data_IF_127445295434
#
_entry.id   IF_127445295434
#
_cell.length_a   1.000
_cell.length_b   1.000
_cell.length_c   1.000
_cell.angle_alpha   90.00
_cell.angle_beta   90.00
_cell.angle_gamma   90.00
#
_symmetry.space_group_name_H-M   'P 1'
#
loop_
_entity.id
_entity.type
_entity.pdbx_description
1 polymer ?
#
# COMPACT_ATOMS: atom_id res chain seq x y z
N UNK A 1 -1.50 -5.08 5.98
CA UNK A 1 -0.40 -4.49 5.22
C UNK A 1 0.61 -3.94 6.59
N UNK A 2 2.16 -5.01 5.95
CA UNK A 2 3.46 -4.87 7.14
C UNK A 2 3.88 -2.89 5.97
N UNK A 3 3.71 -2.19 6.25
CA UNK A 3 4.84 -1.31 5.47
C UNK A 3 5.55 -0.65 6.64
N UNK A 4 7.05 -0.18 5.84
CA UNK A 4 8.19 0.17 6.30
C UNK A 4 8.56 1.20 5.61
N UNK A 5 9.07 2.53 6.29
CA UNK A 5 9.67 3.48 5.72
C UNK A 5 11.04 3.41 6.75
N UNK A 6 12.20 3.52 5.88
CA UNK A 6 14.09 3.89 6.70
C UNK A 6 14.64 4.75 5.84
N UNK A 7 15.71 5.73 6.25
CA UNK A 7 16.80 6.32 5.83
C UNK A 7 17.02 7.00 6.64
N UNK A 8 18.40 7.84 6.79
CA UNK A 8 19.00 8.60 6.91
C UNK A 8 18.81 9.98 6.23
N UNK A 9 18.39 10.93 7.10
CA UNK A 9 19.16 12.50 6.73
C UNK A 9 19.50 13.24 7.44
N UNK A 10 20.71 14.17 6.98
CA UNK A 10 21.02 15.49 7.34
C UNK A 10 20.66 16.94 6.84
N UNK A 11 20.10 17.95 7.69
CA UNK A 11 19.74 19.08 7.62
C UNK A 11 20.66 20.11 7.95
N UNK A 12 21.37 21.37 7.22
CA UNK A 12 21.58 22.19 8.20
C UNK A 12 20.62 23.12 9.00
N UNK A 13 21.49 22.96 9.95
CA UNK A 13 20.57 23.70 11.38
C UNK A 13 19.96 22.93 12.09
N UNK A 14 18.09 22.39 11.21
CA UNK A 14 17.80 21.54 11.55
C UNK A 14 16.03 21.42 10.53
N UNK A 15 15.77 19.87 10.98
CA UNK A 15 14.45 20.01 9.88
C UNK A 15 14.12 18.53 10.37
N UNK A 16 12.69 18.26 9.57
CA UNK A 16 11.76 17.23 9.63
C UNK A 16 11.70 16.16 9.13
N UNK A 17 11.37 14.86 9.00
CA UNK A 17 10.87 13.78 7.99
C UNK A 17 8.77 13.61 8.29
N UNK A 18 8.41 13.62 7.19
CA UNK A 18 7.07 13.32 7.36
C UNK A 18 6.25 12.44 6.37
N UNK A 19 5.82 11.67 6.78
CA UNK A 19 4.98 10.24 6.19
C UNK A 19 3.21 10.63 6.09
N UNK A 20 2.51 11.23 4.76
CA UNK A 20 1.53 11.62 4.66
C UNK A 20 0.98 12.74 6.34
N UNK A 21 1.88 13.39 6.26
CA UNK A 21 1.73 14.52 6.98
C UNK A 21 2.15 14.43 8.69
N UNK A 22 2.47 13.13 9.05
CA UNK A 22 3.05 12.14 10.28
C UNK A 22 4.37 12.35 10.65
N UNK A 23 5.12 13.59 11.05
CA UNK A 23 6.36 13.12 11.05
C UNK A 23 6.91 11.61 11.66
N UNK A 24 8.06 11.81 11.01
CA UNK A 24 8.62 10.27 11.03
C UNK A 24 10.16 10.34 11.81
N UNK A 25 10.68 9.74 12.85
CA UNK A 25 12.05 10.02 13.56
C UNK A 25 11.64 11.26 14.44
N UNK A 26 12.75 11.99 15.07
CA UNK A 26 12.82 13.17 15.40
C UNK A 26 13.32 14.36 14.52
N UNK A 27 13.11 15.58 15.29
CA UNK A 27 14.21 16.31 14.45
C UNK A 27 15.53 16.77 14.06
N UNK A 28 15.91 16.39 13.65
CA UNK A 28 17.55 16.24 12.57
C UNK A 28 18.00 17.35 12.97
N UNK A 29 18.91 17.79 13.41
CA UNK A 29 19.71 18.67 13.87
C UNK A 29 21.33 18.67 13.59
N UNK A 30 21.64 19.66 13.11
CA UNK A 30 23.08 20.21 12.12
C UNK A 30 23.26 19.64 11.15
N UNK A 31 25.01 19.72 10.65
CA UNK A 31 24.99 19.18 9.42
C UNK A 31 26.25 17.71 9.69
N UNK A 32 26.94 17.55 10.68
CA UNK A 32 27.92 16.73 11.11
C UNK A 32 27.41 15.30 11.32
N UNK A 33 26.62 15.01 10.93
CA UNK A 33 26.13 13.44 11.17
C UNK A 33 24.72 13.12 10.24
N UNK A 34 24.71 11.89 9.32
CA UNK A 34 23.22 11.30 8.60
C UNK A 34 22.79 11.14 10.35
N UNK A 35 21.22 11.19 10.64
CA UNK A 35 20.43 10.55 11.49
C UNK A 35 19.39 9.72 11.15
N UNK A 36 18.96 9.02 11.78
CA UNK A 36 18.05 7.78 10.99
C UNK A 36 16.09 8.66 11.19
N UNK A 37 15.75 8.63 10.04
CA UNK A 37 14.41 8.76 10.17
C UNK A 37 13.43 7.20 9.73
N UNK A 38 12.47 7.18 10.11
CA UNK A 38 11.49 6.01 9.63
C UNK A 38 10.14 6.04 10.48
N UNK A 39 9.50 4.86 10.01
CA UNK A 39 8.44 4.52 10.33
C UNK A 39 8.05 3.07 10.40
N UNK A 40 7.36 2.36 11.23
CA UNK A 40 6.43 1.41 10.49
C UNK A 40 5.33 1.41 9.84
N UNK A 41 4.07 0.42 9.79
CA UNK A 41 3.09 0.27 9.08
C UNK A 41 2.20 1.88 9.78
N UNK A 42 2.07 2.70 10.38
CA UNK A 42 1.16 3.02 11.40
C UNK A 42 0.93 4.21 10.60
N UNK A 43 2.25 5.17 9.55
CA UNK A 43 1.71 6.65 9.19
C UNK A 43 1.35 6.07 7.47
N UNK A 44 1.23 4.59 7.11
CA UNK A 44 1.11 4.45 4.87
C UNK A 44 -0.37 4.25 5.25
N UNK A 45 -0.41 4.72 3.98
CA UNK A 45 -2.46 5.37 3.65
C UNK A 45 -2.59 3.32 2.14
N UNK A 46 -3.34 3.63 1.74
CA UNK A 46 -3.84 2.28 0.75
C UNK A 46 -3.72 3.24 -0.36
N UNK A 47 -2.53 2.87 -1.39
CA UNK A 47 -2.48 4.21 -2.76
C UNK A 47 -1.00 4.79 -2.46
N UNK A 48 -1.68 6.08 -2.38
CA UNK A 48 -0.45 6.85 -2.55
C UNK A 48 0.00 7.43 -1.19
N UNK A 49 1.34 7.27 -1.27
CA UNK A 49 1.69 7.87 -0.12
C UNK A 49 2.70 8.96 -0.10
N UNK A 50 2.98 10.39 0.54
CA UNK A 50 4.14 11.28 0.50
C UNK A 50 4.63 11.06 1.44
N UNK A 51 6.08 11.21 0.84
CA UNK A 51 7.25 11.37 2.22
C UNK A 51 7.41 12.89 1.67
N UNK A 52 7.91 13.81 2.92
CA UNK A 52 8.52 14.81 3.17
C UNK A 52 9.40 15.27 3.97
N UNK A 53 10.44 16.23 3.05
CA UNK A 53 11.49 16.47 4.17
C UNK A 53 11.18 18.37 3.99
N UNK A 54 11.67 19.00 5.42
CA UNK A 54 10.94 20.33 6.11
C UNK A 54 12.50 20.57 6.97
N UNK A 55 12.92 21.73 5.89
CA UNK A 55 14.27 22.16 6.31
C UNK A 55 14.00 23.71 6.83
N UNK A 56 14.79 23.94 8.20
CA UNK A 56 14.80 25.39 8.50
C UNK A 56 15.87 25.51 8.83
N UNK A 57 16.19 26.47 7.66
CA UNK A 57 17.25 27.41 7.70
C UNK A 57 17.48 28.80 8.84
N UNK A 58 18.55 28.88 9.20
CA UNK A 58 18.87 29.96 10.38
C UNK A 58 19.87 30.84 9.69
N UNK A 59 20.23 30.85 8.41
CA UNK A 59 21.09 31.53 7.92
C UNK A 59 22.21 31.18 7.56
N UNK A 60 23.04 31.31 6.40
CA UNK A 60 24.13 30.92 5.84
C UNK A 60 23.94 29.73 4.33
N UNK A 61 24.93 29.06 3.66
CA UNK A 61 24.35 28.09 3.02
C UNK A 61 23.65 26.65 3.25
N UNK A 62 22.86 26.31 3.29
CA UNK A 62 21.97 25.59 3.56
C UNK A 62 22.69 23.90 3.06
N UNK A 63 22.99 22.91 4.09
CA UNK A 63 22.66 21.64 3.14
C UNK A 63 21.80 20.27 3.72
N UNK A 64 21.68 19.68 2.50
CA UNK A 64 20.61 18.79 2.75
C UNK A 64 20.92 17.40 1.99
N UNK A 65 21.04 16.13 2.68
CA UNK A 65 21.36 15.18 2.27
C UNK A 65 20.36 13.91 2.44
N UNK A 66 20.08 13.14 2.04
CA UNK A 66 19.20 11.37 2.45
C UNK A 66 20.23 10.50 1.78
N UNK A 67 20.36 9.45 2.65
CA UNK A 67 20.63 8.45 2.40
C UNK A 67 20.30 6.96 2.88
N UNK A 68 20.20 5.75 2.08
CA UNK A 68 19.68 4.57 2.55
C UNK A 68 18.16 4.55 2.47
N UNK A 69 17.31 5.36 1.45
CA UNK A 69 16.11 5.32 1.82
C UNK A 69 15.58 4.28 1.43
N UNK A 70 15.34 3.43 2.13
CA UNK A 70 13.98 2.15 1.91
C UNK A 70 12.94 2.05 1.82
N UNK A 71 12.08 1.68 1.16
CA UNK A 71 10.49 1.63 1.24
C UNK A 71 9.81 0.15 0.99
N UNK A 72 9.65 -0.76 1.74
CA UNK A 72 8.56 -1.82 1.64
C UNK A 72 7.74 -2.11 2.44
N UNK A 73 7.01 -2.47 1.23
CA UNK A 73 5.35 -3.25 1.56
C UNK A 73 5.52 -4.34 1.27
N UNK A 74 4.47 -5.04 2.11
CA UNK A 74 4.37 -6.61 1.86
C UNK A 74 2.29 -6.50 1.41
N UNK A 75 2.26 -7.44 -0.32
CA UNK A 75 1.09 -7.77 -0.63
C UNK A 75 -0.01 -7.42 0.92
N UNK A 76 -0.83 -7.60 0.36
CA UNK A 76 -2.26 -7.51 1.13
C UNK A 76 -1.92 -8.85 0.82
N UNK A 77 -1.79 -9.64 1.94
CA UNK A 77 -2.59 -11.05 2.50
C UNK A 77 -4.05 -11.44 2.44
N UNK A 78 -4.30 -11.43 1.14
CA UNK A 78 -5.31 -11.98 0.63
C UNK A 78 -5.42 -11.98 -0.99
N UNK A 79 -5.10 -13.16 -1.24
CA UNK A 79 -5.39 -13.83 -2.05
C UNK A 79 -6.89 -13.87 -1.86
N UNK A 80 -7.54 -12.91 -3.32
CA UNK A 80 -9.15 -13.22 -3.33
C UNK A 80 -9.30 -14.54 -3.75
N UNK A 81 -10.04 -15.08 -2.95
CA UNK A 81 -10.29 -16.03 -2.68
C UNK A 81 -11.59 -16.05 -4.01
N UNK A 82 -11.52 -16.80 -5.38
CA UNK A 82 -12.66 -16.98 -5.56
C UNK A 82 -14.11 -17.61 -5.22
N UNK A 83 -14.44 -17.42 -4.05
CA UNK A 83 -16.20 -17.88 -3.92
C UNK A 83 -16.75 -17.70 -5.08
N UNK A 84 -16.35 -16.34 -5.25
CA UNK A 84 -17.98 -15.87 -5.93
C UNK A 84 -17.81 -16.56 -7.55
N UNK A 85 -16.62 -16.49 -8.19
CA UNK A 85 -16.67 -16.87 -9.81
C UNK A 85 -17.06 -18.41 -9.69
N UNK A 86 -16.74 -19.47 -8.83
CA UNK A 86 -17.20 -20.76 -8.62
C UNK A 86 -18.50 -21.02 -8.47
N UNK A 87 -19.09 -19.86 -7.73
CA UNK A 87 -20.55 -19.60 -7.22
C UNK A 87 -21.20 -19.49 -8.82
N UNK A 88 -20.99 -18.39 -9.37
CA UNK A 88 -21.52 -17.81 -10.37
C UNK A 88 -21.54 -18.92 -11.71
N UNK A 89 -20.35 -19.87 -11.92
CA UNK A 89 -19.72 -20.92 -12.75
C UNK A 89 -21.19 -22.04 -12.49
N UNK A 90 -21.17 -22.71 -11.02
CA UNK A 90 -22.27 -23.76 -10.75
C UNK A 90 -23.60 -23.00 -10.69
N UNK A 91 -23.98 -21.56 -10.79
CA UNK A 91 -25.44 -21.23 -10.91
C UNK A 91 -25.54 -21.30 -12.62
N UNK A 92 -24.66 -20.71 -12.89
CA UNK A 92 -24.45 -20.50 -14.71
C UNK A 92 -24.55 -21.66 -15.26
N UNK A 93 -24.07 -23.09 -15.01
CA UNK A 93 -23.91 -25.13 -15.09
C UNK A 93 -25.91 -24.80 -15.11
N UNK A 94 -25.68 -25.07 -13.75
CA UNK A 94 -27.15 -25.23 -12.99
C UNK A 94 -28.46 -24.64 -13.60
N UNK A 95 -28.40 -23.77 -13.93
CA UNK A 95 -29.70 -23.00 -14.77
C UNK A 95 -29.85 -23.51 -16.46
N UNK A 96 -28.89 -23.78 -17.29
CA UNK A 96 -28.69 -24.38 -18.60
C UNK A 96 -28.64 -25.97 -18.56
N UNK A 97 -28.58 -26.32 -17.37
CA UNK A 97 -28.72 -27.84 -17.20
C UNK A 97 -30.55 -28.08 -17.13
N UNK A 98 -30.97 -27.33 -16.01
CA UNK A 98 -32.15 -27.24 -15.62
C UNK A 98 -32.84 -26.69 -17.03
N UNK A 99 -32.61 -26.00 -18.06
CA UNK A 99 -33.06 -25.82 -18.82
C UNK A 99 -33.34 -26.52 -20.34
N UNK A 100 -31.94 -27.21 -20.48
CA UNK A 100 -31.99 -28.31 -21.42
C UNK A 100 -32.72 -29.41 -20.96
N UNK A 101 -33.16 -29.87 -19.59
CA UNK A 101 -33.60 -30.81 -19.02
C UNK A 101 -35.21 -30.71 -19.24
N UNK A 102 -35.54 -29.60 -19.09
CA UNK A 102 -37.42 -29.15 -19.35
C UNK A 102 -37.95 -29.11 -20.83
N UNK A 103 -36.68 -28.98 -21.63
CA UNK A 103 -37.09 -28.79 -23.28
C UNK A 103 -37.31 -30.15 -23.55
N UNK A 104 -36.33 -31.40 -22.93
CA UNK A 104 -36.31 -32.73 -23.38
C UNK A 104 -37.62 -33.19 -23.08
N UNK A 105 -37.98 -33.28 -22.08
CA UNK A 105 -38.95 -33.92 -20.64
C UNK A 105 -40.70 -33.19 -21.60
N UNK A 106 -40.32 -31.93 -22.44
CA UNK A 106 -41.94 -31.62 -23.22
C UNK A 106 -41.72 -32.16 -24.51
N UNK A 107 -40.69 -32.97 -25.14
CA UNK A 107 -40.57 -33.66 -26.45
C UNK A 107 -40.63 -35.07 -26.29
N UNK A 108 -40.45 -35.76 -24.92
CA UNK A 108 -41.31 -37.40 -24.70
C UNK A 108 -42.81 -37.15 -24.90
N UNK A 109 -43.46 -36.38 -24.51
CA UNK A 109 -44.70 -36.51 -24.51
C UNK A 109 -45.77 -36.61 -26.08
N UNK A 110 -44.95 -36.25 -27.23
CA UNK A 110 -46.02 -36.79 -28.25
C UNK A 110 -45.63 -38.23 -28.51
N UNK A 111 -46.86 -39.05 -28.28
CA UNK A 111 -47.49 -40.01 -29.05
C UNK A 111 -48.58 -39.60 -30.44
#
# INVERSE_FOLDING_TARGET
>A
MNATLSGQALFDNFGEVFLNGNQVGGTITGFGSLSPFGTNSNFFVAGLNTLSFVLHNEGGPEAFQVAGLTVTAAPLAGAVPEPASWALMLVGFGMTGAAVRRRSRAMTVAN
#
